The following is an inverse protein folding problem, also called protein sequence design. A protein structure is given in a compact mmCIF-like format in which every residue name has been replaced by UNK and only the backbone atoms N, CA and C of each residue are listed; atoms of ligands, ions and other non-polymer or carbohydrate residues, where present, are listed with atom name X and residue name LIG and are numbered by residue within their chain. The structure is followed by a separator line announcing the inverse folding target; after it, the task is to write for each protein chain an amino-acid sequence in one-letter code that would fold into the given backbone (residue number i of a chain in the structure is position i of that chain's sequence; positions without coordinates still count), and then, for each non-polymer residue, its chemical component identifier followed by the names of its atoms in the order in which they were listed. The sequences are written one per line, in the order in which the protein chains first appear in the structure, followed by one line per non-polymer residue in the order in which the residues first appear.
data_IF_534898514419
#
_entry.id   IF_534898514419
#
_cell.length_a   1.000
_cell.length_b   1.000
_cell.length_c   1.000
_cell.angle_alpha   90.00
_cell.angle_beta   90.00
_cell.angle_gamma   90.00
#
_symmetry.space_group_name_H-M   'P 1'
#
loop_
_entity.id
_entity.type
_entity.pdbx_description
1 polymer ?
#
# COMPACT_ATOMS: atom_id res chain seq x y z
N UNK A 1 11.13 0.73 29.05
CA UNK A 1 11.89 0.53 30.44
C UNK A 1 10.80 -0.17 31.21
N UNK A 2 10.86 -1.03 32.12
CA UNK A 2 10.60 -1.56 32.65
C UNK A 2 10.50 -1.07 34.39
N UNK A 3 9.30 0.00 34.61
CA UNK A 3 9.16 0.17 36.03
C UNK A 3 8.53 -0.46 37.15
N UNK A 4 8.96 -0.57 38.21
CA UNK A 4 8.66 -1.04 39.68
C UNK A 4 9.80 -1.39 40.57
N UNK A 5 10.11 -2.56 40.74
CA UNK A 5 10.76 -3.14 41.91
C UNK A 5 11.84 -2.38 42.35
N UNK A 6 12.72 -2.25 40.78
CA UNK A 6 14.39 -1.78 40.99
C UNK A 6 14.24 -0.64 40.59
N UNK A 7 13.46 -0.10 39.42
CA UNK A 7 13.57 0.92 38.63
C UNK A 7 11.88 2.07 38.91
N UNK A 8 12.13 3.18 39.67
CA UNK A 8 10.93 3.94 40.14
C UNK A 8 10.68 4.84 38.38
N UNK A 9 9.62 5.21 38.62
CA UNK A 9 9.08 6.00 37.23
C UNK A 9 9.92 7.51 37.52
N UNK A 10 10.09 7.72 38.57
CA UNK A 10 10.76 8.88 39.23
C UNK A 10 13.01 8.70 38.88
N UNK A 11 12.68 7.68 38.58
CA UNK A 11 14.42 7.36 38.25
C UNK A 11 14.76 7.63 36.47
N UNK A 12 13.58 7.88 35.69
CA UNK A 12 13.63 8.61 34.37
C UNK A 12 13.76 9.85 34.30
N UNK A 13 14.86 10.68 34.16
CA UNK A 13 15.11 11.97 34.61
C UNK A 13 14.57 12.39 33.54
N UNK A 14 13.98 13.74 33.15
CA UNK A 14 13.44 14.59 32.27
C UNK A 14 14.89 14.80 31.30
N UNK A 15 16.26 14.87 32.00
CA UNK A 15 16.85 15.18 30.57
C UNK A 15 17.20 14.13 29.71
N UNK A 16 16.49 12.82 30.10
CA UNK A 16 16.70 11.58 29.15
C UNK A 16 15.37 11.45 28.31
N UNK A 17 14.15 11.83 28.31
CA UNK A 17 13.33 11.94 27.67
C UNK A 17 13.43 13.62 26.74
N UNK A 18 14.30 14.35 26.98
CA UNK A 18 14.35 15.18 26.18
C UNK A 18 15.34 14.79 24.86
N UNK A 19 16.35 13.81 25.43
CA UNK A 19 17.55 13.14 25.14
C UNK A 19 16.73 12.34 23.91
N UNK A 20 15.69 11.73 24.60
CA UNK A 20 15.03 10.85 23.78
C UNK A 20 14.12 11.43 22.57
N UNK A 21 13.41 12.68 22.99
CA UNK A 21 12.43 13.51 21.89
C UNK A 21 13.71 13.79 20.61
N UNK A 22 14.24 14.83 21.44
CA UNK A 22 15.73 15.29 20.48
C UNK A 22 16.27 14.38 19.29
N UNK A 23 16.51 12.80 19.70
CA UNK A 23 16.77 12.07 18.96
C UNK A 23 15.63 11.07 18.12
N UNK A 24 14.23 11.42 18.30
CA UNK A 24 13.17 10.88 18.06
C UNK A 24 12.77 9.78 18.33
N UNK A 25 13.58 8.95 19.29
CA UNK A 25 13.72 7.90 19.91
C UNK A 25 12.38 7.80 20.88
N UNK A 26 11.13 6.88 20.69
CA UNK A 26 10.55 6.48 21.24
C UNK A 26 10.74 5.75 23.00
N UNK A 27 9.62 6.71 23.89
CA UNK A 27 10.77 6.07 25.28
C UNK A 27 9.70 5.29 25.75
N UNK A 28 9.11 4.29 26.23
CA UNK A 28 8.24 3.49 26.73
C UNK A 28 8.69 3.24 28.04
N UNK A 29 7.19 3.28 28.86
CA UNK A 29 7.76 3.18 30.10
C UNK A 29 6.49 1.84 30.48
N UNK A 30 6.61 0.68 31.12
CA UNK A 30 5.73 -0.36 31.46
C UNK A 30 5.81 -0.91 33.28
N UNK A 31 4.84 -0.91 33.30
CA UNK A 31 4.35 -1.27 34.68
C UNK A 31 5.29 -2.94 34.85
N UNK A 32 5.83 -3.03 36.23
CA UNK A 32 6.75 -4.48 36.81
C UNK A 32 5.70 -5.80 36.23
N UNK A 33 4.14 -5.85 36.35
CA UNK A 33 3.59 -7.00 36.30
C UNK A 33 3.21 -7.00 34.52
N UNK A 34 3.46 -6.40 33.50
CA UNK A 34 3.81 -6.12 32.08
C UNK A 34 4.48 -6.65 31.92
N UNK A 35 4.96 -8.07 31.21
CA UNK A 35 5.48 -8.80 30.60
C UNK A 35 5.75 -8.21 29.51
N UNK A 36 7.40 -8.01 29.11
CA UNK A 36 8.20 -7.54 27.81
C UNK A 36 7.61 -8.40 26.65
N UNK A 37 7.88 -9.63 27.23
CA UNK A 37 6.99 -10.99 26.12
C UNK A 37 6.16 -11.11 25.92
N UNK A 38 5.30 -10.82 26.86
CA UNK A 38 3.78 -10.86 26.04
C UNK A 38 3.35 -9.93 25.10
N UNK A 39 3.84 -8.78 25.57
CA UNK A 39 3.64 -7.16 24.03
C UNK A 39 4.81 -7.51 23.60
N UNK A 40 5.74 -8.41 23.41
CA UNK A 40 6.58 -8.43 21.88
C UNK A 40 5.50 -9.20 20.92
N UNK A 41 4.63 -10.45 21.80
CA UNK A 41 4.40 -11.73 21.36
C UNK A 41 3.24 -10.52 20.52
N UNK A 42 2.42 -10.07 21.08
CA UNK A 42 0.88 -9.44 20.44
C UNK A 42 1.59 -8.60 19.59
N UNK A 43 2.34 -7.72 19.68
CA UNK A 43 2.96 -6.95 18.60
C UNK A 43 3.48 -7.76 17.15
N UNK A 44 4.24 -8.56 17.29
CA UNK A 44 4.70 -9.78 16.07
C UNK A 44 3.48 -10.15 16.10
N UNK A 45 1.96 -10.82 16.51
CA UNK A 45 1.16 -10.97 16.38
C UNK A 45 0.37 -10.55 15.46
N UNK A 46 0.13 -9.34 15.23
CA UNK A 46 -0.69 -8.00 15.00
C UNK A 46 0.32 -7.76 13.58
N UNK A 47 1.36 -7.82 13.64
CA UNK A 47 1.91 -7.67 12.63
C UNK A 47 1.85 -8.59 11.10
N UNK A 48 2.25 -9.94 12.02
CA UNK A 48 1.84 -11.15 11.15
C UNK A 48 0.69 -11.52 10.32
N UNK A 49 -0.40 -11.13 10.97
CA UNK A 49 -1.71 -10.75 10.56
C UNK A 49 -1.84 -9.66 9.98
N UNK A 50 -1.68 -8.58 10.03
CA UNK A 50 -1.63 -7.60 9.06
C UNK A 50 -0.72 -7.93 7.82
N UNK A 51 0.64 -8.48 7.63
CA UNK A 51 0.73 -8.92 6.31
C UNK A 51 0.45 -9.85 5.89
N UNK A 52 -0.59 -11.13 6.12
CA UNK A 52 -1.19 -12.08 5.86
C UNK A 52 -1.97 -11.68 5.34
N UNK A 53 -2.52 -10.50 5.51
CA UNK A 53 -4.01 -10.22 5.18
C UNK A 53 -3.53 -9.38 3.94
N UNK A 54 -2.78 -8.61 3.87
CA UNK A 54 -2.32 -7.87 2.53
C UNK A 54 -1.72 -8.34 1.62
N UNK A 55 -0.86 -9.69 1.79
CA UNK A 55 -0.53 -10.88 1.12
C UNK A 55 -1.29 -11.79 0.40
N UNK A 56 -2.72 -11.61 1.47
CA UNK A 56 -3.93 -12.55 0.79
C UNK A 56 -4.34 -11.36 -0.35
N UNK A 57 -4.73 -10.34 0.02
CA UNK A 57 -5.36 -9.52 -0.85
C UNK A 57 -4.69 -9.00 -2.03
N UNK A 58 -3.11 -8.88 -1.90
CA UNK A 58 -2.52 -9.28 -3.34
C UNK A 58 -2.37 -10.40 -3.86
N UNK A 59 -2.64 -11.41 -3.76
CA UNK A 59 -2.64 -12.50 -4.66
C UNK A 59 -3.96 -12.64 -5.21
N UNK A 60 -5.66 -12.25 -4.44
CA UNK A 60 -6.67 -12.30 -4.60
C UNK A 60 -6.90 -11.10 -6.14
N UNK A 61 -6.22 -10.15 -6.07
CA UNK A 61 -5.94 -9.19 -6.89
C UNK A 61 -5.17 -9.89 -7.90
N UNK A 62 -4.13 -10.36 -7.97
CA UNK A 62 -3.21 -11.18 -9.24
C UNK A 62 -3.96 -12.09 -9.58
N UNK A 63 -4.68 -13.03 -8.96
CA UNK A 63 -5.54 -14.10 -9.88
C UNK A 63 -6.63 -13.33 -10.27
N UNK A 64 -7.16 -11.89 -10.10
CA UNK A 64 -8.31 -11.63 -10.74
C UNK A 64 -7.91 -11.13 -11.96
N UNK A 65 -6.80 -10.19 -12.38
CA UNK A 65 -6.22 -9.36 -12.70
C UNK A 65 -6.09 -10.05 -13.78
N UNK A 66 -5.09 -11.71 -13.37
CA UNK A 66 -4.06 -12.17 -14.20
C UNK A 66 -4.18 -13.40 -14.55
N UNK A 67 -5.30 -13.70 -13.55
CA UNK A 67 -5.40 -15.21 -13.72
C UNK A 67 -6.32 -16.04 -14.68
N UNK A 68 -7.00 -17.40 -14.22
CA UNK A 68 -7.84 -17.57 -14.97
C UNK A 68 -8.95 -17.35 -14.00
N UNK A 69 -9.83 -16.40 -14.69
CA UNK A 69 -10.87 -15.84 -13.40
C UNK A 69 -12.06 -17.32 -13.12
N UNK A 70 -12.06 -17.02 -11.71
CA UNK A 70 -12.69 -17.98 -10.67
C UNK A 70 -14.13 -17.40 -10.16
N UNK A 71 -15.48 -17.83 -9.62
CA UNK A 71 -16.05 -17.05 -8.79
C UNK A 71 -15.83 -16.49 -7.71
N UNK A 72 -15.05 -17.38 -6.81
CA UNK A 72 -14.77 -17.44 -5.95
C UNK A 72 -13.66 -16.15 -5.66
N UNK A 73 -13.11 -15.55 -6.57
CA UNK A 73 -12.36 -14.36 -6.33
C UNK A 73 -12.58 -13.33 -6.08
N UNK A 74 -13.52 -12.51 -6.78
CA UNK A 74 -14.83 -11.91 -6.70
C UNK A 74 -15.63 -11.82 -5.10
N UNK A 75 -16.19 -12.91 -4.93
CA UNK A 75 -16.19 -12.93 -3.57
C UNK A 75 -15.52 -12.50 -2.63
N UNK A 76 -14.11 -12.90 -2.50
CA UNK A 76 -13.20 -12.40 -1.81
C UNK A 76 -12.96 -10.78 -1.90
N UNK A 77 -12.67 -10.58 -2.91
CA UNK A 77 -12.66 -9.22 -3.08
C UNK A 77 -13.78 -7.80 -2.47
N UNK A 78 -14.83 -8.65 -2.68
CA UNK A 78 -16.09 -7.96 -1.98
C UNK A 78 -15.98 -7.86 -0.62
N UNK A 79 -15.31 -8.70 0.18
CA UNK A 79 -14.89 -8.91 1.43
C UNK A 79 -14.00 -7.73 1.59
N UNK A 80 -13.29 -7.20 0.97
CA UNK A 80 -12.37 -6.18 1.32
C UNK A 80 -13.15 -4.82 0.94
N UNK A 81 -14.03 -4.67 0.62
CA UNK A 81 -15.05 -2.78 0.42
C UNK A 81 -14.75 -2.59 -0.86
N UNK A 82 -14.27 -3.70 -1.72
CA UNK A 82 -14.80 -3.02 -3.36
C UNK A 82 -15.67 -3.63 -3.69
N UNK A 83 -16.77 -3.01 -4.30
CA UNK A 83 -18.14 -3.15 -5.20
C UNK A 83 -17.84 -3.96 -6.25
N UNK A 84 -19.21 -4.36 -6.60
CA UNK A 84 -19.35 -4.74 -7.87
C UNK A 84 -19.17 -3.92 -9.18
N UNK A 85 -20.40 -3.24 -8.93
CA UNK A 85 -20.57 -2.08 -9.46
C UNK A 85 -20.17 -0.49 -9.38
N UNK A 86 -19.45 0.00 -10.53
CA UNK A 86 -18.99 1.49 -10.03
C UNK A 86 -17.86 1.50 -10.83
N UNK A 87 -17.18 2.92 -11.64
CA UNK A 87 -16.02 2.51 -12.51
C UNK A 87 -15.26 2.47 -12.02
N UNK A 88 -14.30 2.22 -12.42
CA UNK A 88 -12.72 1.82 -11.96
C UNK A 88 -11.56 2.18 -13.16
N UNK A 89 -10.65 2.38 -12.23
CA UNK A 89 -9.41 3.14 -13.13
C UNK A 89 -7.95 2.15 -12.95
N UNK A 90 -7.75 1.26 -13.71
CA UNK A 90 -5.97 0.64 -13.65
C UNK A 90 -4.89 1.82 -14.58
N UNK A 91 -4.01 1.86 -13.51
CA UNK A 91 -3.02 2.37 -14.22
C UNK A 91 -1.71 1.33 -13.72
N UNK A 92 -0.69 1.15 -14.72
CA UNK A 92 -0.16 0.01 -14.19
C UNK A 92 1.77 1.30 -14.96
N UNK A 93 2.74 1.36 -13.60
CA UNK A 93 3.46 2.12 -13.36
C UNK A 93 4.81 1.32 -13.79
N UNK A 94 6.17 1.91 -14.03
CA UNK A 94 7.04 1.53 -14.13
C UNK A 94 8.00 2.66 -14.47
N UNK A 95 9.49 2.16 -14.10
CA UNK A 95 10.75 2.98 -14.19
C UNK A 95 11.36 2.98 -13.25
N UNK A 96 12.65 3.66 -13.25
CA UNK A 96 13.48 3.49 -11.91
C UNK A 96 12.93 3.80 -10.58
N UNK A 97 12.27 4.28 -10.48
CA UNK A 97 11.62 5.36 -9.43
C UNK A 97 10.05 4.10 -8.80
N UNK A 98 9.96 3.09 -9.50
CA UNK A 98 9.09 1.93 -8.90
C UNK A 98 9.77 1.42 -7.93
N UNK A 99 10.40 1.64 -7.16
CA UNK A 99 10.68 0.78 -5.91
C UNK A 99 9.83 0.87 -4.52
N UNK A 100 10.31 0.33 -3.19
CA UNK A 100 9.94 0.43 -2.18
C UNK A 100 9.83 1.89 -1.45
N UNK A 101 10.32 2.53 -1.65
CA UNK A 101 10.14 4.36 -1.58
C UNK A 101 8.62 4.62 -2.07
N UNK A 102 9.10 4.66 -3.55
CA UNK A 102 7.56 4.74 -4.05
C UNK A 102 6.48 4.33 -3.93
N UNK A 103 6.57 3.18 -3.08
CA UNK A 103 5.22 2.43 -2.63
C UNK A 103 4.85 3.13 -1.41
N UNK A 104 5.80 3.33 -0.77
CA UNK A 104 5.37 4.03 0.65
C UNK A 104 4.89 5.64 0.10
N UNK A 105 5.20 5.97 -0.41
CA UNK A 105 5.23 7.59 -0.98
C UNK A 105 3.97 7.86 -1.44
N UNK A 106 3.56 6.67 -2.46
CA UNK A 106 2.20 6.06 -2.91
C UNK A 106 1.19 6.35 -2.32
N UNK A 107 1.35 5.45 -1.31
CA UNK A 107 0.49 4.86 -0.07
C UNK A 107 0.08 6.29 0.50
N UNK A 108 1.15 6.75 1.24
CA UNK A 108 0.73 8.14 1.54
C UNK A 108 -0.04 8.96 0.93
N UNK A 109 0.45 9.48 -0.51
CA UNK A 109 -0.13 10.67 -1.18
C UNK A 109 -2.27 10.00 -1.84
N UNK A 110 -2.35 8.80 -1.65
CA UNK A 110 -3.60 8.54 -2.24
C UNK A 110 -4.31 8.05 -0.47
N UNK A 111 -3.70 7.89 0.35
CA UNK A 111 -4.50 7.97 1.69
C UNK A 111 -5.33 9.47 1.80
N UNK A 112 -3.93 10.46 0.91
CA UNK A 112 -4.75 11.78 1.07
C UNK A 112 -6.14 12.37 0.36
N UNK A 113 -5.91 11.20 -0.94
CA UNK A 113 -7.68 11.78 -1.89
C UNK A 113 -8.59 10.99 -1.29
N UNK A 114 -8.53 10.19 -0.04
CA UNK A 114 -9.99 9.41 0.27
C UNK A 114 -10.90 8.89 -0.67
N UNK A 115 -9.89 8.23 -1.77
CA UNK A 115 -10.90 7.41 -2.67
C UNK A 115 -9.93 6.18 -2.73
N UNK A 116 -10.65 4.82 -2.40
CA UNK A 116 -10.19 3.46 -2.22
C UNK A 116 -9.49 3.75 -3.58
N UNK A 117 -8.54 2.56 -3.13
CA UNK A 117 -7.39 2.49 -4.00
C UNK A 117 -6.95 0.99 -3.53
N UNK A 118 -6.13 0.34 -4.62
CA UNK A 118 -5.02 -0.76 -3.85
C UNK A 118 -4.12 -0.91 -4.96
N UNK A 119 -2.84 -0.84 -4.47
CA UNK A 119 -1.58 -0.86 -5.13
C UNK A 119 -0.78 -1.91 -4.49
N UNK A 120 0.02 -2.46 -5.45
CA UNK A 120 0.76 -3.70 -5.15
C UNK A 120 2.06 -3.75 -6.91
N UNK A 121 2.88 -4.18 -6.25
CA UNK A 121 4.05 -4.56 -7.03
C UNK A 121 3.77 -5.89 -7.42
N UNK A 122 3.98 -5.90 -9.28
CA UNK A 122 3.36 -7.09 -10.26
C UNK A 122 4.41 -6.73 -11.06
N UNK A 123 5.55 -7.97 -11.28
CA UNK A 123 6.88 -8.57 -12.18
C UNK A 123 7.66 -6.81 -11.88
N UNK A 124 7.82 -6.18 -13.17
CA UNK A 124 8.84 -4.78 -12.90
C UNK A 124 8.19 -4.20 -13.13
N UNK A 125 7.06 -3.58 -12.51
CA UNK A 125 5.68 -3.12 -12.73
C UNK A 125 4.90 -2.85 -11.61
N UNK A 126 4.29 -1.39 -10.86
CA UNK A 126 3.76 -1.37 -9.76
C UNK A 126 2.32 -1.17 -10.30
N UNK A 127 1.56 -1.87 -10.07
CA UNK A 127 -0.06 -1.94 -10.54
C UNK A 127 -1.13 -0.87 -9.62
N UNK A 128 -1.36 -0.19 -9.69
CA UNK A 128 -2.45 0.83 -9.01
C UNK A 128 -3.97 0.77 -9.78
N UNK A 129 -4.80 0.19 -8.62
CA UNK A 129 -5.91 0.25 -9.09
C UNK A 129 -7.19 1.51 -8.24
N UNK A 130 -8.32 1.92 -8.77
CA UNK A 130 -8.75 3.29 -8.07
C UNK A 130 -10.21 3.04 -8.44
N UNK A 131 -11.04 2.95 -7.23
CA UNK A 131 -12.55 2.77 -7.67
C UNK A 131 -13.13 4.21 -7.64
N UNK A 132 -13.35 4.62 -8.71
CA UNK A 132 -13.80 6.27 -9.42
C UNK A 132 -12.77 6.28 -10.55
N UNK A 133 -12.99 7.53 -11.36
CA UNK A 133 -12.15 8.27 -11.96
C UNK A 133 -10.78 8.49 -11.81
N UNK A 134 -9.83 8.44 -12.37
CA UNK A 134 -8.39 9.10 -12.32
C UNK A 134 -8.62 10.48 -11.77
N UNK A 135 -8.11 10.65 -10.50
CA UNK A 135 -7.92 12.33 -9.70
C UNK A 135 -6.61 13.14 -10.88
N UNK A 136 -7.59 14.39 -10.90
CA UNK A 136 -6.47 15.27 -11.65
C UNK A 136 -4.92 15.20 -10.69
N UNK A 137 -5.37 15.82 -9.38
CA UNK A 137 -3.96 15.46 -8.37
C UNK A 137 -3.09 14.40 -8.60
N UNK A 138 -3.51 13.13 -8.51
CA UNK A 138 -2.53 11.93 -9.24
C UNK A 138 -2.15 12.26 -10.03
N UNK A 139 -2.78 12.20 -11.40
CA UNK A 139 -2.03 13.01 -12.56
C UNK A 139 -1.23 13.68 -12.43
N UNK A 140 -0.93 14.88 -11.63
CA UNK A 140 -0.23 16.16 -11.27
C UNK A 140 1.05 15.44 -10.55
N UNK A 141 0.59 14.73 -9.88
CA UNK A 141 1.85 13.92 -8.70
C UNK A 141 2.37 12.86 -9.42
N UNK A 142 1.74 11.64 -10.13
CA UNK A 142 2.89 11.12 -11.03
C UNK A 142 3.61 12.09 -12.01
N UNK A 143 3.33 13.17 -12.34
CA UNK A 143 3.95 14.01 -13.88
C UNK A 143 5.08 14.30 -12.93
N UNK A 144 5.35 14.49 -11.62
CA UNK A 144 6.48 15.10 -10.90
C UNK A 144 7.78 13.85 -10.89
N UNK A 145 7.29 12.61 -11.05
CA UNK A 145 8.39 11.33 -11.29
C UNK A 145 8.60 11.38 -12.75
N UNK A 146 9.72 11.76 -13.12
CA UNK A 146 10.32 12.21 -14.33
C UNK A 146 10.77 10.59 -15.06
N UNK A 147 11.32 9.64 -13.83
CA UNK A 147 11.90 8.58 -14.54
C UNK A 147 10.63 7.09 -14.70
N UNK A 148 9.54 8.00 -14.52
CA UNK A 148 8.28 7.27 -14.26
C UNK A 148 7.29 7.00 -15.31
N UNK A 149 7.54 5.52 -16.35
CA UNK A 149 6.34 5.90 -17.19
C UNK A 149 5.06 5.05 -16.35
N UNK A 150 4.37 5.54 -17.07
CA UNK A 150 2.50 5.40 -16.61
C UNK A 150 2.00 5.11 -18.41
N UNK A 151 1.43 3.24 -17.57
CA UNK A 151 0.36 3.09 -18.37
C UNK A 151 -1.55 3.13 -17.93
N UNK A 152 -1.91 3.96 -18.84
CA UNK A 152 -3.87 3.48 -18.21
C UNK A 152 -4.29 2.93 -19.19
N UNK A 153 -5.41 2.05 -18.70
CA UNK A 153 -6.61 1.18 -19.58
C UNK A 153 -7.67 2.45 -19.64
N UNK A 154 -8.63 2.30 -20.22
CA UNK A 154 -10.21 2.67 -20.05
C UNK A 154 -10.91 2.11 -19.08
N UNK A 155 -11.44 3.40 -18.15
CA UNK A 155 -12.10 3.24 -17.03
C UNK A 155 -13.11 2.22 -17.27
N UNK A 156 -12.78 1.59 -16.36
CA UNK A 156 -14.01 -0.13 -16.24
C UNK A 156 -15.01 0.43 -15.90
N UNK A 157 -16.50 -0.05 -16.61
CA UNK A 157 -17.37 0.10 -15.87
C UNK A 157 -17.72 -0.28 -14.68
N UNK A 158 -17.49 -1.67 -14.62
CA UNK A 158 -17.80 -2.13 -13.39
C UNK A 158 -16.42 -2.94 -12.90
N UNK A 159 -16.09 -3.99 -12.00
CA UNK A 159 -15.67 -4.55 -11.40
C UNK A 159 -15.25 -5.92 -12.47
N UNK A 160 -15.73 -6.65 -13.27
CA UNK A 160 -15.23 -7.50 -14.05
C UNK A 160 -14.57 -7.26 -15.44
N UNK A 161 -14.82 -5.90 -15.68
CA UNK A 161 -14.01 -5.23 -16.69
C UNK A 161 -12.38 -4.23 -16.56
N UNK A 162 -12.11 -5.17 -15.56
CA UNK A 162 -11.25 -4.29 -14.83
C UNK A 162 -9.78 -4.95 -15.31
N UNK A 163 -10.23 -6.13 -15.32
CA UNK A 163 -8.93 -7.02 -15.62
C UNK A 163 -8.45 -6.66 -17.15
N UNK A 164 -9.35 -6.10 -18.05
CA UNK A 164 -9.16 -5.58 -19.64
C UNK A 164 -8.51 -4.02 -19.46
N UNK A 165 -9.29 -3.40 -18.56
CA UNK A 165 -8.81 -2.18 -18.18
C UNK A 165 -7.14 -1.93 -18.18
N UNK A 166 -6.69 -2.89 -16.74
CA UNK A 166 -5.57 -3.54 -16.65
C UNK A 166 -4.73 -3.83 -17.81
N UNK A 167 -5.10 -4.78 -18.34
CA UNK A 167 -4.46 -5.36 -19.78
C UNK A 167 -4.06 -4.15 -20.19
N UNK A 168 -5.18 -3.13 -20.71
CA UNK A 168 -4.82 -1.87 -21.92
C UNK A 168 -3.67 -1.47 -21.22
N UNK A 169 -3.66 -1.09 -19.81
CA UNK A 169 -2.64 -0.23 -19.55
C UNK A 169 -1.75 -1.14 -19.52
N UNK A 170 -1.45 -2.13 -19.47
CA UNK A 170 0.19 -2.83 -19.45
C UNK A 170 0.49 -2.76 -21.22
N UNK A 171 -0.32 -2.72 -22.06
CA UNK A 171 0.00 -2.43 -23.49
C UNK A 171 0.51 -0.98 -23.35
N UNK A 172 -0.10 0.33 -23.40
CA UNK A 172 0.08 2.05 -23.33
C UNK A 172 1.26 2.02 -22.43
N UNK A 173 1.95 1.16 -21.47
CA UNK A 173 3.26 1.20 -20.76
C UNK A 173 3.97 0.83 -21.64
N UNK A 174 3.93 -0.26 -22.68
CA UNK A 174 4.76 -0.82 -23.82
C UNK A 174 4.89 0.18 -24.43
N UNK A 175 3.78 0.65 -25.19
CA UNK A 175 4.07 1.32 -25.95
C UNK A 175 4.93 2.64 -25.63
N UNK A 176 4.41 3.75 -24.44
CA UNK A 176 5.13 4.50 -23.90
C UNK A 176 6.70 4.21 -23.33
N UNK A 177 7.05 3.21 -23.08
CA UNK A 177 8.47 2.81 -22.94
C UNK A 177 9.22 3.02 -24.41
N UNK A 178 8.44 2.28 -25.83
CA UNK A 178 9.35 2.45 -26.95
C UNK A 178 9.58 4.01 -27.45
N UNK A 179 8.58 4.74 -26.75
CA UNK A 179 8.40 6.12 -27.59
C UNK A 179 9.63 7.11 -26.45
N UNK A 180 10.01 6.57 -25.50
CA UNK A 180 11.05 7.16 -24.90
C UNK A 180 12.36 7.18 -24.95
N UNK A 181 12.28 5.84 -25.75
CA UNK A 181 13.83 5.63 -26.07
C UNK A 181 13.83 5.98 -27.78
N UNK A 182 13.32 6.94 -28.74
CA UNK A 182 13.56 7.16 -29.12
C UNK A 182 13.96 9.10 -29.62
#
# INVERSE_FOLDING_TARGET
VNTGKYLLASDITDALKDRCDAAAFPLFTLPWEVRLADITQSFLSSLFLTHREEYRAITAWKEFLFGVQGSSVLTELALTGWKEEGPYTALVLAGADADASFLADSKSFLNGLGQPYFIFPYKDTVVLLLQGELPAALVAWLKGHEQLVTGQGVTAPDLKALPDSCRQGQQALIWGRLHQQS
#
